data_IF_187450173704
#
_entry.id   IF_187450173704
#
_cell.length_a   1.000
_cell.length_b   1.000
_cell.length_c   1.000
_cell.angle_alpha   90.00
_cell.angle_beta   90.00
_cell.angle_gamma   90.00
#
_symmetry.space_group_name_H-M   'P 1'
#
loop_
_entity.id
_entity.type
_entity.pdbx_description
1 polymer ?
#
# COMPACT_ATOMS: atom_id res chain seq x y z
N UNK A 1 49.63 2.77 29.69
CA UNK A 1 48.94 2.90 28.80
C UNK A 1 47.85 1.76 28.19
N UNK A 2 46.76 2.53 28.57
CA UNK A 2 45.84 1.61 28.32
C UNK A 2 45.50 1.78 26.47
N UNK A 3 44.98 1.50 25.47
CA UNK A 3 44.74 1.29 24.58
C UNK A 3 43.22 0.96 24.30
N UNK A 4 42.22 1.67 24.88
CA UNK A 4 40.45 1.29 24.42
C UNK A 4 40.35 0.89 22.89
N UNK A 5 40.82 -0.23 22.21
CA UNK A 5 39.76 -0.49 21.09
C UNK A 5 38.19 -0.48 21.41
N UNK A 6 37.28 0.03 21.56
CA UNK A 6 36.05 0.19 21.35
C UNK A 6 35.84 -0.93 20.20
N UNK A 7 35.84 -2.42 20.43
CA UNK A 7 34.77 -2.81 19.40
C UNK A 7 33.29 -2.52 19.39
N UNK A 8 32.98 -1.59 18.09
CA UNK A 8 31.64 -1.47 17.97
C UNK A 8 31.41 -3.09 17.26
N UNK A 9 30.46 -3.74 17.80
CA UNK A 9 30.05 -4.47 17.69
C UNK A 9 28.61 -3.91 16.58
N UNK A 10 28.96 -3.40 15.67
CA UNK A 10 28.08 -3.48 14.70
C UNK A 10 27.82 -5.13 13.86
N UNK A 11 27.11 -5.88 14.83
CA UNK A 11 26.58 -7.33 14.52
C UNK A 11 25.82 -6.53 12.76
N UNK A 12 26.32 -6.53 11.61
CA UNK A 12 25.85 -6.82 10.97
C UNK A 12 24.51 -7.15 10.55
N UNK A 13 23.69 -5.85 10.10
CA UNK A 13 22.42 -6.09 9.53
C UNK A 13 21.96 -5.56 8.16
N UNK A 14 23.54 -5.20 7.42
CA UNK A 14 23.34 -5.04 6.29
C UNK A 14 24.27 -6.30 5.43
N UNK A 15 23.84 -6.89 5.27
CA UNK A 15 24.07 -7.99 4.14
C UNK A 15 22.88 -9.06 4.02
N UNK A 16 21.55 -9.17 3.91
CA UNK A 16 20.93 -10.41 3.85
C UNK A 16 19.65 -10.31 2.85
N UNK A 17 19.78 -9.99 1.91
CA UNK A 17 18.62 -9.91 0.54
C UNK A 17 18.60 -8.08 0.03
N UNK A 18 18.98 -7.78 -1.02
CA UNK A 18 18.68 -6.91 -1.84
C UNK A 18 17.25 -6.83 -2.67
N UNK A 19 16.86 -8.00 -2.42
CA UNK A 19 15.42 -8.54 -2.89
C UNK A 19 14.04 -7.81 -2.18
N UNK A 20 13.54 -7.15 -2.05
CA UNK A 20 12.05 -6.47 -1.92
C UNK A 20 10.75 -7.89 -2.09
N UNK A 21 10.98 -8.47 -2.45
CA UNK A 21 10.21 -9.74 -2.98
C UNK A 21 10.45 -11.14 -2.83
N UNK A 22 9.67 -11.97 -1.87
CA UNK A 22 10.01 -13.39 -1.73
C UNK A 22 10.56 -14.03 -2.96
N UNK A 23 9.71 -13.67 -3.86
CA UNK A 23 10.21 -14.89 -5.38
C UNK A 23 10.58 -13.51 -6.45
N UNK A 24 11.61 -14.56 -6.93
CA UNK A 24 12.84 -13.17 -7.71
C UNK A 24 11.80 -12.97 -8.73
N UNK A 25 11.35 -13.99 -9.66
CA UNK A 25 10.73 -13.95 -10.62
C UNK A 25 9.70 -12.77 -10.59
N UNK A 26 8.89 -12.68 -9.51
CA UNK A 26 7.82 -11.91 -8.96
C UNK A 26 8.82 -10.51 -9.21
N UNK A 27 9.99 -10.40 -8.26
CA UNK A 27 10.09 -9.29 -8.12
C UNK A 27 11.03 -8.79 -9.55
N UNK A 28 11.45 -9.13 -10.91
CA UNK A 28 11.93 -9.32 -11.35
C UNK A 28 10.75 -8.55 -12.61
N UNK A 29 9.71 -9.33 -12.67
CA UNK A 29 8.28 -8.56 -13.02
C UNK A 29 8.21 -7.41 -12.78
N UNK A 30 8.07 -6.68 -11.28
CA UNK A 30 8.05 -5.84 -10.91
C UNK A 30 8.82 -4.94 -11.26
N UNK A 31 10.29 -4.86 -11.19
CA UNK A 31 11.00 -4.11 -11.71
C UNK A 31 10.94 -3.63 -13.11
N UNK A 32 10.55 -4.87 -13.95
CA UNK A 32 10.57 -4.71 -15.28
C UNK A 32 9.52 -3.56 -15.74
N UNK A 33 8.20 -3.99 -15.18
CA UNK A 33 7.16 -3.31 -15.29
C UNK A 33 7.20 -1.47 -14.99
N UNK A 34 7.77 -1.53 -13.54
CA UNK A 34 7.72 -0.46 -12.82
C UNK A 34 9.05 0.94 -14.15
N UNK A 35 10.08 -0.05 -14.65
CA UNK A 35 10.94 0.62 -15.31
C UNK A 35 10.48 1.15 -16.94
N UNK A 36 8.99 0.38 -17.45
CA UNK A 36 8.41 0.74 -18.82
C UNK A 36 7.20 1.54 -18.30
N UNK A 37 6.36 1.41 -17.07
CA UNK A 37 5.39 2.39 -16.62
C UNK A 37 6.15 4.11 -16.67
N UNK A 38 7.09 3.98 -15.63
CA UNK A 38 8.02 5.35 -15.75
C UNK A 38 7.96 5.91 -16.81
N UNK A 39 8.95 5.20 -17.85
CA UNK A 39 9.09 5.81 -19.40
C UNK A 39 8.25 6.21 -19.68
N UNK A 40 6.76 5.65 -19.67
CA UNK A 40 5.98 5.79 -20.69
C UNK A 40 5.10 6.82 -20.10
N UNK A 41 5.08 6.71 -18.90
CA UNK A 41 4.17 7.63 -18.56
C UNK A 41 4.18 8.59 -17.29
N UNK A 42 5.46 8.10 -16.13
CA UNK A 42 6.05 8.91 -15.45
C UNK A 42 7.32 9.80 -15.52
N UNK A 43 7.50 10.01 -17.05
CA UNK A 43 8.61 11.01 -17.02
C UNK A 43 8.15 12.91 -17.18
N UNK A 44 8.65 13.86 -16.79
CA UNK A 44 8.47 14.82 -16.07
C UNK A 44 7.42 15.45 -17.35
N UNK A 45 7.97 15.37 -19.00
CA UNK A 45 7.01 15.92 -19.99
C UNK A 45 6.11 14.89 -20.51
N UNK A 46 5.78 14.36 -20.03
CA UNK A 46 4.47 13.49 -19.95
C UNK A 46 3.46 13.49 -19.10
N UNK A 47 4.10 13.86 -17.66
CA UNK A 47 3.02 13.78 -16.58
C UNK A 47 2.39 15.52 -17.02
N UNK A 48 3.42 16.47 -17.35
CA UNK A 48 2.77 17.65 -18.22
C UNK A 48 1.68 17.59 -18.77
N UNK A 49 2.11 17.02 -19.38
CA UNK A 49 0.72 16.55 -20.92
C UNK A 49 -0.54 15.95 -20.49
N UNK A 50 -0.26 14.80 -19.64
CA UNK A 50 -1.47 14.22 -19.17
C UNK A 50 -2.48 15.23 -18.32
N UNK A 51 -1.76 16.22 -17.83
CA UNK A 51 -2.69 17.24 -16.70
C UNK A 51 -3.56 18.62 -17.60
N UNK A 52 -3.03 18.58 -18.94
CA UNK A 52 -3.68 19.48 -19.96
C UNK A 52 -4.54 18.83 -20.99
N UNK A 53 -4.49 17.10 -21.11
CA UNK A 53 -5.79 16.57 -22.42
C UNK A 53 -7.18 16.06 -21.30
N UNK A 54 -8.23 17.67 -21.81
CA UNK A 54 -9.25 17.36 -21.02
C UNK A 54 -10.43 15.82 -21.54
N UNK A 55 -11.14 15.06 -21.15
CA UNK A 55 -12.25 14.67 -21.98
C UNK A 55 -13.09 14.75 -21.15
N UNK A 56 -14.27 15.17 -21.32
CA UNK A 56 -15.49 15.53 -20.54
C UNK A 56 -15.42 15.79 -19.01
N UNK A 57 -15.15 17.23 -19.42
CA UNK A 57 -14.65 17.61 -17.71
C UNK A 57 -13.32 17.25 -16.79
N UNK A 58 -12.78 16.21 -17.46
CA UNK A 58 -11.43 15.94 -16.46
C UNK A 58 -10.26 14.66 -17.15
N UNK A 59 -9.50 15.06 -16.73
CA UNK A 59 -8.23 14.65 -17.65
C UNK A 59 -8.18 12.96 -17.41
N UNK A 60 -7.87 12.42 -18.75
CA UNK A 60 -7.45 11.14 -19.17
C UNK A 60 -7.11 10.23 -18.16
N UNK A 61 -5.69 10.56 -17.50
CA UNK A 61 -5.38 9.88 -16.46
C UNK A 61 -5.71 9.93 -14.90
N UNK A 62 -7.03 10.82 -14.14
CA UNK A 62 -7.71 10.95 -13.60
C UNK A 62 -8.61 9.78 -13.83
N UNK A 63 -9.03 9.87 -14.93
CA UNK A 63 -10.34 8.61 -15.35
C UNK A 63 -9.88 7.02 -15.18
N UNK A 64 -8.30 7.11 -15.95
CA UNK A 64 -7.89 5.54 -15.74
C UNK A 64 -7.28 5.48 -14.29
N UNK A 65 -6.84 6.66 -13.61
CA UNK A 65 -6.91 6.35 -12.20
C UNK A 65 -7.79 5.35 -11.08
N UNK A 66 -8.95 6.75 -11.40
CA UNK A 66 -9.76 6.28 -10.38
C UNK A 66 -10.88 4.58 -10.80
N UNK A 67 -10.72 4.13 -12.60
CA UNK A 67 -10.82 2.83 -12.71
C UNK A 67 -10.20 1.99 -12.28
N UNK A 68 -8.77 2.08 -12.06
CA UNK A 68 -7.89 1.14 -11.30
C UNK A 68 -7.88 1.28 -10.02
N UNK A 69 -8.39 2.08 -9.15
CA UNK A 69 -9.13 2.39 -7.99
C UNK A 69 -10.15 1.30 -7.35
N UNK A 70 -10.97 1.39 -8.68
CA UNK A 70 -12.32 0.74 -8.45
C UNK A 70 -11.70 -0.90 -8.19
N UNK A 71 -11.10 -1.35 -9.30
CA UNK A 71 -10.19 -2.66 -9.16
C UNK A 71 -9.76 -2.96 -7.51
N UNK A 72 -9.22 -2.00 -7.13
CA UNK A 72 -8.54 -2.34 -5.72
C UNK A 72 -9.98 -2.29 -4.46
N UNK A 73 -10.58 -1.27 -4.68
CA UNK A 73 -11.70 -1.60 -3.76
C UNK A 73 -12.93 -2.87 -3.68
N UNK A 74 -12.70 -3.38 -5.29
CA UNK A 74 -13.53 -4.76 -5.39
C UNK A 74 -12.72 -5.59 -4.83
N UNK A 75 -11.09 -5.92 -4.80
CA UNK A 75 -10.59 -6.50 -4.04
C UNK A 75 -10.33 -6.55 -2.55
N UNK A 76 -10.67 -4.87 -1.57
CA UNK A 76 -10.62 -4.80 -0.58
C UNK A 76 -11.54 -5.25 -0.04
N UNK A 77 -13.66 -5.25 -0.95
CA UNK A 77 -14.38 -5.87 -0.20
C UNK A 77 -14.58 -7.34 -0.07
N UNK A 78 -13.75 -8.13 -1.73
CA UNK A 78 -13.36 -9.05 -1.37
C UNK A 78 -12.64 -9.65 0.08
N UNK A 79 -11.62 -8.93 0.27
CA UNK A 79 -10.90 -9.36 1.10
C UNK A 79 -11.53 -9.50 2.79
N UNK A 80 -12.29 -8.09 2.78
CA UNK A 80 -12.75 -8.38 4.28
C UNK A 80 -14.54 -9.39 4.21
N UNK A 81 -15.05 -9.41 3.14
CA UNK A 81 -15.87 -11.30 3.11
C UNK A 81 -15.09 -12.54 2.69
N UNK A 82 -13.90 -12.04 3.40
CA UNK A 82 -13.05 -13.79 3.59
C UNK A 82 -12.92 -14.13 1.93
N UNK A 83 -12.80 -13.72 0.96
CA UNK A 83 -12.67 -14.71 -0.05
C UNK A 83 -11.60 -14.75 -0.61
N UNK A 84 -10.01 -14.34 0.03
CA UNK A 84 -9.04 -14.47 -0.10
C UNK A 84 -8.44 -15.00 1.04
N UNK A 85 -8.00 -15.91 1.10
CA UNK A 85 -7.64 -17.10 1.77
C UNK A 85 -5.50 -17.27 1.41
N UNK A 86 -4.84 -16.54 2.12
CA UNK A 86 -3.70 -17.14 2.48
C UNK A 86 -3.24 -18.34 2.69
N UNK A 87 -2.64 -19.28 1.81
CA UNK A 87 -2.33 -20.89 2.44
C UNK A 87 -1.23 -21.06 3.44
N UNK A 88 -0.90 -19.89 3.84
CA UNK A 88 -0.14 -19.88 5.18
C UNK A 88 -0.56 -19.32 6.34
N UNK A 89 -1.11 -18.23 6.11
CA UNK A 89 -2.09 -17.48 6.86
C UNK A 89 -3.28 -17.26 7.14
N UNK A 90 -3.86 -18.01 6.50
CA UNK A 90 -5.35 -17.93 6.65
C UNK A 90 -6.10 -16.80 5.95
N UNK A 91 -7.52 -16.63 6.03
CA UNK A 91 -8.48 -15.20 5.82
C UNK A 91 -7.50 -14.00 5.86
N UNK A 92 -7.19 -13.31 4.55
CA UNK A 92 -6.24 -12.11 4.45
C UNK A 92 -7.73 -11.18 5.59
N UNK A 93 -8.56 -11.00 5.47
CA UNK A 93 -9.67 -10.34 5.81
C UNK A 93 -9.68 -10.20 7.40
N UNK A 94 -9.44 -11.30 8.29
CA UNK A 94 -9.33 -11.76 9.28
C UNK A 94 -8.07 -10.53 9.89
N UNK A 95 -6.55 -10.76 9.06
CA UNK A 95 -5.44 -10.20 9.25
C UNK A 95 -5.44 -8.65 9.17
N UNK A 96 -6.50 -8.32 8.57
CA UNK A 96 -6.45 -6.74 8.60
C UNK A 96 -7.65 -6.43 8.83
N UNK A 97 -8.17 -6.76 9.90
CA UNK A 97 -9.31 -6.00 10.58
C UNK A 97 -9.05 -4.89 11.65
N UNK A 98 -9.51 -4.04 11.37
CA UNK A 98 -9.39 -2.45 11.88
C UNK A 98 -8.24 -1.85 11.42
N UNK A 99 -7.70 -1.93 10.47
CA UNK A 99 -6.76 -1.46 9.71
C UNK A 99 -6.88 0.16 9.22
N UNK A 100 -5.50 0.33 9.30
CA UNK A 100 -5.36 2.08 9.00
C UNK A 100 -4.85 1.85 7.22
N UNK A 101 -6.01 2.71 6.70
CA UNK A 101 -5.59 2.63 5.32
C UNK A 101 -4.53 4.05 5.08
N UNK A 102 -3.87 4.22 4.39
CA UNK A 102 -2.79 4.95 3.81
C UNK A 102 -2.81 5.32 2.26
N UNK A 103 -3.49 6.39 1.68
CA UNK A 103 -2.90 6.39 0.48
C UNK A 103 -2.14 7.36 -0.18
N UNK A 104 -0.93 6.80 -0.81
CA UNK A 104 0.07 7.97 -0.75
C UNK A 104 0.14 8.55 -2.13
N UNK A 105 0.10 10.08 -2.04
CA UNK A 105 -0.28 10.52 -3.32
C UNK A 105 -1.52 9.80 -3.77
N UNK A 106 -2.97 10.41 -3.01
CA UNK A 106 -3.92 10.52 -2.94
C UNK A 106 -4.55 11.33 -4.70
N UNK A 107 -3.54 12.48 -5.07
CA UNK A 107 -4.12 13.05 -6.27
C UNK A 107 -5.20 14.20 -6.10
N UNK A 108 -5.27 14.91 -5.06
CA UNK A 108 -6.26 15.81 -4.46
C UNK A 108 -6.20 16.98 -5.78
N UNK A 109 -7.51 16.82 -6.70
CA UNK A 109 -7.83 17.39 -7.39
C UNK A 109 -8.47 18.56 -7.56
N UNK A 110 -8.30 19.64 -7.82
CA UNK A 110 -8.85 21.19 -8.00
C UNK A 110 -10.62 21.05 -8.12
N UNK A 111 -11.22 21.75 -7.02
CA UNK A 111 -12.87 21.11 -7.40
C UNK A 111 -13.33 19.61 -7.00
N UNK A 112 -12.76 18.58 -7.46
CA UNK A 112 -13.21 17.12 -6.65
C UNK A 112 -12.51 16.55 -5.43
N UNK A 113 -11.41 17.24 -5.25
CA UNK A 113 -10.91 17.16 -3.83
C UNK A 113 -10.06 15.54 -3.99
N UNK A 114 -9.88 14.77 -2.75
CA UNK A 114 -9.72 13.45 -2.82
C UNK A 114 -11.02 12.27 -3.17
N UNK A 115 -11.49 12.04 -4.70
CA UNK A 115 -12.25 11.46 -4.66
C UNK A 115 -12.37 9.81 -4.43
N UNK A 116 -11.20 9.62 -4.74
CA UNK A 116 -10.31 8.10 -4.90
C UNK A 116 -10.46 7.82 -3.15
N UNK A 117 -10.09 8.34 -2.12
CA UNK A 117 -10.59 8.42 -0.85
C UNK A 117 -11.33 8.47 -0.32
N UNK A 118 -12.38 9.55 -0.78
CA UNK A 118 -13.75 10.06 -0.76
C UNK A 118 -14.63 8.19 -1.14
N UNK A 119 -14.37 8.16 -2.24
CA UNK A 119 -15.01 6.74 -2.64
C UNK A 119 -14.39 5.38 -1.87
N UNK A 120 -13.43 4.82 -1.04
CA UNK A 120 -13.66 4.17 -0.38
C UNK A 120 -14.05 4.49 1.45
N UNK A 121 -14.00 5.96 1.59
CA UNK A 121 -14.27 6.46 2.44
C UNK A 121 -15.91 5.85 2.99
N UNK A 122 -16.87 6.02 1.51
CA UNK A 122 -18.55 6.28 1.20
C UNK A 122 -18.57 4.78 1.28
N UNK A 123 -17.91 4.02 1.08
CA UNK A 123 -18.45 2.30 0.58
C UNK A 123 -18.53 1.88 1.97
N UNK A 124 -19.95 1.63 2.01
CA UNK A 124 -20.56 0.22 2.90
C UNK A 124 -20.00 -0.90 3.46
N UNK A 125 -19.20 -1.15 2.51
CA UNK A 125 -18.56 -2.47 2.90
C UNK A 125 -17.07 -2.57 3.22
N UNK A 126 -16.70 -1.65 3.50
CA UNK A 126 -15.27 -1.71 3.92
C UNK A 126 -15.21 -0.54 5.10
N UNK A 127 -16.44 0.32 5.40
CA UNK A 127 -16.23 1.68 6.67
C UNK A 127 -16.25 0.89 7.93
N UNK A 128 -16.40 -0.21 8.05
CA UNK A 128 -16.97 -0.78 9.39
C UNK A 128 -15.49 -1.51 9.66
N UNK A 129 -14.74 -1.98 8.81
CA UNK A 129 -13.57 -3.01 8.87
C UNK A 129 -12.24 -2.13 8.71
N UNK A 130 -12.09 -0.13 8.61
CA UNK A 130 -10.80 0.48 8.55
C UNK A 130 -10.97 1.17 9.83
N UNK A 131 -10.25 1.12 10.63
CA UNK A 131 -9.62 2.03 11.66
C UNK A 131 -9.85 3.52 11.26
N UNK A 132 -9.00 4.13 10.18
CA UNK A 132 -8.65 5.15 10.13
C UNK A 132 -8.33 5.16 8.32
N UNK A 133 -9.18 6.16 7.36
CA UNK A 133 -8.15 6.45 6.26
C UNK A 133 -8.05 7.53 6.41
N UNK A 134 -6.77 7.48 5.34
CA UNK A 134 -5.79 8.39 5.03
C UNK A 134 -5.61 9.51 3.77
N UNK A 135 -5.90 10.21 3.61
CA UNK A 135 -5.32 10.74 2.16
C UNK A 135 -3.82 11.15 2.82
N UNK A 136 -2.68 11.04 2.14
CA UNK A 136 -1.63 11.69 1.71
C UNK A 136 -1.55 12.64 0.03
N UNK A 137 -0.94 14.16 0.29
CA UNK A 137 -0.65 14.62 -1.09
C UNK A 137 0.84 14.93 -0.89
N UNK A 138 1.34 15.01 -2.35
CA UNK A 138 2.61 15.13 -2.15
C UNK A 138 3.48 16.25 -2.35
N UNK A 139 3.69 16.67 -1.42
CA UNK A 139 4.23 18.59 -1.16
C UNK A 139 5.95 18.48 -2.40
N UNK A 140 6.00 19.18 -3.14
CA UNK A 140 6.82 19.16 -3.93
C UNK A 140 7.12 21.07 -3.82
N UNK A 141 8.40 21.12 -2.67
CA UNK A 141 8.38 22.70 -2.68
C UNK A 141 9.28 22.90 -3.78
N UNK A 142 9.60 22.79 -5.11
CA UNK A 142 10.15 23.14 -5.93
C UNK A 142 9.27 23.36 -6.97
N UNK A 143 8.00 22.92 -7.02
CA UNK A 143 6.82 23.59 -7.97
C UNK A 143 5.45 23.84 -7.21
N UNK A 144 5.71 25.05 -7.21
CA UNK A 144 4.03 25.81 -6.74
C UNK A 144 2.82 25.31 -7.07
N UNK A 145 2.76 24.90 -8.05
CA UNK A 145 1.29 24.47 -8.59
C UNK A 145 1.11 22.72 -8.45
N UNK A 146 1.65 22.38 -7.39
CA UNK A 146 1.25 20.97 -6.83
C UNK A 146 0.78 20.89 -6.10
N UNK A 147 -0.01 22.34 -5.44
CA UNK A 147 -0.32 22.54 -3.73
C UNK A 147 -1.60 22.62 -3.83
N UNK A 148 -2.67 21.42 -4.09
CA UNK A 148 -4.20 21.25 -4.35
C UNK A 148 -4.69 21.33 -3.11
N UNK A 149 -3.86 21.23 -2.27
CA UNK A 149 -3.84 21.34 -0.62
C UNK A 149 -4.42 22.64 -0.28
N UNK A 150 -3.48 23.56 -0.19
CA UNK A 150 -3.85 24.85 0.35
C UNK A 150 -4.99 25.41 -0.21
N UNK A 151 -5.38 25.00 -1.65
CA UNK A 151 -6.53 25.68 -1.78
C UNK A 151 -7.78 24.97 -1.51
N UNK A 152 -7.64 23.72 -1.18
CA UNK A 152 -8.84 23.12 -0.28
C UNK A 152 -9.01 22.75 1.15
N UNK A 153 -8.18 23.40 1.74
CA UNK A 153 -8.18 23.96 3.16
C UNK A 153 -8.82 25.36 3.19
N UNK A 154 -8.05 26.36 2.33
CA UNK A 154 -8.60 27.68 2.11
C UNK A 154 -10.02 27.93 1.76
N UNK A 155 -10.45 26.91 1.48
CA UNK A 155 -11.55 27.41 0.42
C UNK A 155 -13.09 26.18 0.79
N UNK A 156 -13.09 25.58 1.08
CA UNK A 156 -13.77 24.12 1.41
C UNK A 156 -14.11 23.73 2.84
N UNK A 157 -15.09 22.63 2.67
CA UNK A 157 -15.41 22.26 3.67
C UNK A 157 -14.04 20.91 4.22
N UNK A 158 -13.92 20.66 5.81
CA UNK A 158 -12.74 19.72 5.84
C UNK A 158 -13.17 18.36 5.05
N UNK A 159 -12.14 17.73 5.08
CA UNK A 159 -12.60 15.93 4.31
C UNK A 159 -12.74 15.25 5.32
N UNK A 160 -13.41 14.33 4.83
CA UNK A 160 -14.32 13.22 6.00
C UNK A 160 -13.36 12.15 6.76
N UNK A 161 -11.96 12.57 6.29
CA UNK A 161 -10.83 11.25 6.73
C UNK A 161 -9.74 12.24 6.94
N UNK A 162 -8.92 11.72 6.80
CA UNK A 162 -7.72 12.37 7.66
C UNK A 162 -6.77 12.59 6.19
N UNK A 163 -5.78 13.74 6.66
CA UNK A 163 -5.35 13.81 5.80
C UNK A 163 -3.98 14.51 5.59
N UNK A 164 -2.87 13.88 5.20
CA UNK A 164 -1.18 14.83 5.25
C UNK A 164 -0.47 14.99 4.15
N UNK A 165 0.48 15.93 4.75
CA UNK A 165 1.35 15.91 3.54
C UNK A 165 2.55 15.05 3.55
N UNK A 166 3.24 14.88 2.24
CA UNK A 166 4.11 13.37 2.08
C UNK A 166 5.15 14.25 1.00
N UNK A 167 6.57 13.89 1.77
CA UNK A 167 7.79 14.37 0.73
C UNK A 167 7.43 13.69 -0.48
N UNK A 168 8.33 14.36 -1.90
CA UNK A 168 8.07 13.66 -3.61
C UNK A 168 8.89 12.38 -2.81
N UNK A 169 9.96 12.25 -2.34
CA UNK A 169 10.72 10.98 -1.68
C UNK A 169 10.42 10.36 -0.34
N UNK A 170 9.65 9.16 -0.53
CA UNK A 170 9.61 8.25 0.99
C UNK A 170 10.31 6.96 1.02
N UNK A 171 11.61 7.30 1.54
CA UNK A 171 12.66 6.24 1.62
C UNK A 171 13.08 6.45 2.31
N UNK A 172 12.68 7.14 3.95
CA UNK A 172 13.37 7.12 5.01
C UNK A 172 12.05 6.27 5.73
N UNK A 173 12.95 5.03 6.51
CA UNK A 173 12.09 4.53 7.39
C UNK A 173 11.23 5.21 8.49
N UNK A 174 12.33 6.14 8.74
CA UNK A 174 11.67 7.03 10.55
C UNK A 174 10.56 7.63 9.37
N UNK A 175 10.65 8.58 8.79
CA UNK A 175 9.67 9.32 8.18
C UNK A 175 8.18 8.14 8.23
N UNK A 176 8.38 7.04 7.83
CA UNK A 176 7.45 6.03 7.43
C UNK A 176 6.85 5.22 8.70
N UNK A 177 7.90 5.83 9.75
CA UNK A 177 7.22 5.18 11.38
C UNK A 177 6.78 6.00 11.79
N UNK A 178 6.68 7.24 11.77
CA UNK A 178 6.19 8.61 12.65
C UNK A 178 4.90 8.52 11.85
N UNK A 179 4.81 8.50 10.48
CA UNK A 179 3.20 8.49 9.85
C UNK A 179 2.40 7.58 10.35
N UNK A 180 2.71 6.09 10.27
CA UNK A 180 2.27 5.32 10.87
C UNK A 180 1.90 5.06 12.18
N UNK A 181 2.61 5.29 13.07
CA UNK A 181 2.26 5.66 14.53
C UNK A 181 1.36 6.71 14.60
N UNK A 182 0.89 7.61 13.69
CA UNK A 182 -0.13 8.75 14.22
C UNK A 182 -1.11 7.84 13.81
N UNK A 183 -1.12 7.35 12.62
CA UNK A 183 -2.62 7.15 12.30
C UNK A 183 -2.88 5.55 12.97
N UNK A 184 -2.06 4.96 13.36
CA UNK A 184 -2.39 2.93 13.60
C UNK A 184 -2.78 3.46 15.45
N UNK A 185 -3.72 2.51 15.65
CA UNK A 185 -4.24 1.85 16.53
C UNK A 185 -3.13 1.42 18.03
N UNK A 186 -2.32 0.80 17.70
CA UNK A 186 -0.97 0.52 18.12
C UNK A 186 -0.30 0.28 17.17
N UNK A 187 1.46 -0.45 17.74
CA UNK A 187 2.43 -0.75 16.90
C UNK A 187 1.84 -1.98 16.34
N UNK A 188 1.21 -2.97 16.71
CA UNK A 188 0.97 -4.04 16.09
C UNK A 188 -0.64 -4.19 15.13
N UNK A 189 -0.91 -2.97 14.91
CA UNK A 189 -2.36 -2.97 14.23
C UNK A 189 -2.02 -3.12 12.64
N UNK A 190 -2.57 -3.67 11.83
CA UNK A 190 -2.52 -3.93 10.74
C UNK A 190 -2.56 -2.69 9.68
N UNK A 191 -1.67 -2.61 8.65
CA UNK A 191 -1.78 -1.44 7.80
C UNK A 191 -1.88 -1.92 6.26
N UNK A 192 -2.71 -1.18 5.39
CA UNK A 192 -3.38 -1.39 3.83
C UNK A 192 -2.22 0.00 3.62
N UNK A 193 -1.27 -0.19 2.80
CA UNK A 193 -1.01 1.18 1.67
C UNK A 193 -1.34 1.07 0.46
N UNK A 194 -1.67 2.38 -0.23
CA UNK A 194 -2.16 2.75 -2.20
C UNK A 194 -1.14 3.53 -2.14
N UNK A 195 -0.42 2.96 -3.55
CA UNK A 195 0.23 4.22 -3.94
C UNK A 195 -0.06 3.79 -5.73
N UNK A 196 -1.16 4.85 -6.23
CA UNK A 196 -1.50 4.66 -6.95
C UNK A 196 -1.35 5.49 -8.36
N UNK A 197 -1.30 5.76 -9.59
CA UNK A 197 -0.62 6.67 -10.79
C UNK A 197 -0.65 8.51 -10.21
N UNK A 198 0.22 8.59 -9.23
CA UNK A 198 0.40 9.56 -8.44
C UNK A 198 1.36 10.00 -7.41
N UNK A 199 2.55 8.66 -7.60
CA UNK A 199 3.13 8.64 -6.11
C UNK A 199 4.59 7.83 -5.98
N UNK A 200 4.78 7.53 -5.58
CA UNK A 200 5.79 6.20 -5.23
C UNK A 200 5.65 4.90 -7.18
N UNK A 201 4.44 5.00 -7.36
CA UNK A 201 4.61 4.05 -7.92
C UNK A 201 4.40 4.43 -9.87
N UNK A 202 4.69 5.50 -9.86
CA UNK A 202 4.93 6.05 -11.40
C UNK A 202 6.26 6.93 -10.86
N UNK A 203 6.27 7.40 -9.94
CA UNK A 203 7.18 9.11 -10.03
C UNK A 203 8.92 8.19 -9.97
N UNK A 204 8.79 7.12 -9.41
CA UNK A 204 10.25 6.48 -8.38
C UNK A 204 10.97 5.84 -9.99
N UNK A 205 12.32 5.99 -9.47
CA UNK A 205 13.15 5.18 -10.35
C UNK A 205 12.94 4.12 -9.75
N UNK A 206 13.76 2.81 -10.67
CA UNK A 206 14.12 1.30 -9.94
C UNK A 206 14.85 1.35 -8.37
N UNK A 207 15.71 2.07 -8.43
CA UNK A 207 16.53 2.48 -7.58
C UNK A 207 15.45 2.68 -6.57
N UNK A 208 14.61 4.04 -6.22
CA UNK A 208 14.14 5.11 -5.01
C UNK A 208 12.94 3.68 -5.25
N UNK A 209 11.77 3.35 -5.87
CA UNK A 209 11.23 1.94 -5.46
C UNK A 209 11.62 1.05 -4.32
N UNK A 210 12.86 0.77 -4.61
CA UNK A 210 13.21 -0.50 -4.30
C UNK A 210 13.86 -0.01 -2.59
N UNK A 211 14.24 0.94 -1.95
CA UNK A 211 14.83 2.04 -0.77
C UNK A 211 13.29 2.80 -0.82
N UNK A 212 12.10 3.00 -1.12
CA UNK A 212 10.76 2.73 -0.28
C UNK A 212 10.14 1.74 0.21
N UNK A 213 10.28 0.22 -0.81
CA UNK A 213 9.73 -0.95 -0.43
C UNK A 213 10.67 -1.30 1.17
N UNK A 214 12.00 -1.41 0.87
CA UNK A 214 12.48 -1.60 2.42
C UNK A 214 12.42 -0.52 3.33
N UNK A 215 12.33 0.50 3.09
CA UNK A 215 12.11 1.32 4.53
C UNK A 215 10.43 1.29 4.63
N UNK A 216 9.44 0.63 4.07
CA UNK A 216 8.15 0.44 4.66
C UNK A 216 8.24 -0.98 5.10
N UNK A 217 9.38 -1.82 4.93
CA UNK A 217 9.45 -2.88 5.82
C UNK A 217 10.58 -3.07 6.87
N UNK A 218 11.51 -1.87 6.83
CA UNK A 218 12.14 -1.47 8.22
C UNK A 218 11.21 -0.47 9.38
N UNK A 219 10.13 0.26 8.68
CA UNK A 219 9.79 1.17 9.32
C UNK A 219 8.44 0.16 10.17
N UNK A 220 8.25 -0.93 9.62
CA UNK A 220 6.98 -1.91 10.19
C UNK A 220 7.36 -2.90 10.50
N UNK A 221 7.92 -3.48 11.32
CA UNK A 221 8.26 -5.03 11.82
C UNK A 221 7.31 -6.16 12.46
N UNK A 222 6.68 -4.93 13.39
CA UNK A 222 5.67 -5.75 13.88
C UNK A 222 3.87 -6.04 13.05
N UNK A 223 3.88 -5.64 11.93
CA UNK A 223 2.28 -5.25 11.31
C UNK A 223 2.49 -6.44 10.16
N UNK A 224 1.35 -6.79 9.82
CA UNK A 224 0.69 -7.02 8.91
C UNK A 224 0.49 -5.93 7.73
N UNK A 225 1.11 -5.94 6.46
CA UNK A 225 1.06 -5.17 5.64
C UNK A 225 0.21 -5.73 4.40
N UNK A 226 -0.55 -4.77 3.59
CA UNK A 226 -1.14 -5.25 2.24
C UNK A 226 -0.73 -3.72 1.47
N UNK A 227 0.14 -3.99 0.17
CA UNK A 227 0.65 -2.89 -0.39
C UNK A 227 0.13 -2.77 -1.88
N UNK A 228 -0.98 -2.09 -2.25
CA UNK A 228 -1.74 -1.76 -3.61
C UNK A 228 -0.62 -1.02 -3.98
N UNK A 229 0.34 -1.53 -4.99
CA UNK A 229 1.45 -0.52 -5.63
C UNK A 229 0.88 -0.51 -7.32
N UNK A 230 0.78 0.65 -7.83
CA UNK A 230 0.21 0.29 -9.47
C UNK A 230 -0.80 -0.90 -9.23
N UNK A 231 -0.36 -2.19 -10.07
CA UNK A 231 -1.43 -3.37 -10.61
C UNK A 231 -0.99 -3.99 -9.59
N UNK A 232 0.05 -3.65 -8.62
CA UNK A 232 0.68 -5.18 -7.85
C UNK A 232 0.31 -5.42 -6.04
N UNK A 233 -0.46 -6.37 -6.24
CA UNK A 233 -0.69 -6.37 -4.67
C UNK A 233 0.14 -7.40 -4.05
N UNK A 234 0.96 -6.32 -2.66
CA UNK A 234 1.71 -7.17 -2.08
C UNK A 234 1.17 -7.73 -0.95
N UNK A 235 1.45 -8.67 -0.15
CA UNK A 235 1.32 -9.06 1.26
C UNK A 235 2.77 -8.80 2.17
N UNK A 236 2.73 -8.57 2.99
CA UNK A 236 3.67 -9.41 4.39
C UNK A 236 3.22 -9.57 5.64
N UNK A 237 3.13 -11.00 6.05
CA UNK A 237 2.79 -11.05 7.10
C UNK A 237 4.06 -10.42 8.33
N UNK A 238 3.61 -10.21 9.57
CA UNK A 238 4.96 -9.58 10.64
C UNK A 238 5.70 -10.32 10.88
N UNK A 239 5.01 -11.86 10.56
CA UNK A 239 6.35 -12.72 10.24
C UNK A 239 7.12 -12.64 9.05
N UNK A 240 7.26 -12.28 8.24
CA UNK A 240 8.07 -12.63 6.84
C UNK A 240 8.72 -11.09 7.12
N UNK A 241 9.95 -11.37 6.44
CA UNK A 241 11.32 -10.22 6.01
C UNK A 241 10.52 -9.34 4.93
N UNK A 242 10.04 -9.92 3.75
CA UNK A 242 9.91 -9.48 2.46
C UNK A 242 8.41 -9.99 1.63
N UNK A 243 7.90 -9.27 0.88
CA UNK A 243 6.69 -9.13 0.51
C UNK A 243 6.65 -10.11 -0.82
N UNK A 244 5.33 -11.01 -0.71
CA UNK A 244 4.69 -11.88 -1.36
C UNK A 244 4.18 -11.15 -2.52
N UNK A 245 4.03 -11.33 -3.51
CA UNK A 245 3.32 -10.86 -4.56
C UNK A 245 1.92 -11.92 -4.70
N UNK A 246 0.82 -11.14 -4.14
CA UNK A 246 -0.67 -12.27 -3.87
C UNK A 246 -1.29 -11.75 -5.07
N UNK A 247 -1.07 -10.74 -6.00
CA UNK A 247 -1.78 -10.99 -7.07
C UNK A 247 -1.40 -9.69 -7.86
N UNK A 248 -2.08 -9.45 -9.25
CA UNK A 248 -2.23 -8.07 -9.73
C UNK A 248 -3.88 -7.88 -10.25
N UNK A 249 -3.92 -6.67 -10.55
CA UNK A 249 -5.21 -5.60 -11.12
C UNK A 249 -5.30 -6.49 -12.71
N UNK A 250 -6.40 -6.35 -13.48
CA UNK A 250 -6.49 -6.33 -15.02
C UNK A 250 -5.55 -5.30 -15.13
N UNK A 251 -4.46 -5.56 -16.17
CA UNK A 251 -3.41 -4.68 -16.67
C UNK A 251 -3.88 -3.56 -17.83
N UNK A 252 -5.27 -4.13 -18.07
CA UNK A 252 -5.65 -3.52 -19.31
C UNK A 252 -6.56 -1.57 -18.85
N UNK A 253 -6.69 -2.08 -17.78
CA UNK A 253 -7.11 -1.13 -16.83
C UNK A 253 -5.73 0.00 -15.79
N UNK A 254 -5.33 1.12 -16.78
CA UNK A 254 -4.16 1.64 -16.76
C UNK A 254 -4.19 2.89 -17.65
N UNK A 255 -2.86 3.32 -17.01
CA UNK A 255 -2.26 4.56 -17.85
C UNK A 255 -2.67 4.76 -19.35
N UNK A 256 -2.72 3.63 -20.31
CA UNK A 256 -2.36 3.49 -21.20
C UNK A 256 -3.93 4.73 -22.57
N UNK A 257 -3.16 5.42 -22.93
CA UNK A 257 -4.14 6.34 -23.29
C UNK A 257 -4.14 6.75 -25.23
N UNK A 258 -3.10 5.26 -25.28
CA UNK A 258 -3.46 4.91 -26.63
C UNK A 258 -4.68 4.06 -26.97
N UNK A 259 -5.44 3.55 -26.61
CA UNK A 259 -6.17 2.88 -26.20
C UNK A 259 -7.01 2.75 -24.85
N UNK A 260 -7.82 3.96 -24.87
CA UNK A 260 -8.83 3.70 -23.74
C UNK A 260 -9.84 2.72 -22.98
N UNK A 261 -9.01 1.35 -23.00
CA UNK A 261 -9.59 0.10 -22.74
C UNK A 261 -10.56 -0.23 -21.77
N UNK A 262 -10.36 0.90 -20.97
CA UNK A 262 -11.77 0.97 -19.71
C UNK A 262 -13.02 1.40 -19.99
N UNK A 263 -13.27 2.14 -21.14
CA UNK A 263 -14.10 2.36 -21.68
C UNK A 263 -15.34 1.65 -22.29
N UNK A 264 -14.28 0.28 -22.49
CA UNK A 264 -15.37 -0.90 -23.35
C UNK A 264 -15.71 -2.07 -22.00
N UNK A 265 -15.45 -1.88 -20.78
CA UNK A 265 -15.63 -2.38 -19.58
C UNK A 265 -17.04 -1.38 -19.21
N UNK A 266 -17.80 -2.98 -18.80
CA UNK A 266 -19.01 -2.47 -18.17
C UNK A 266 -19.23 -2.61 -16.35
N UNK A 267 -18.56 -1.11 -16.30
CA UNK A 267 -18.46 -1.21 -14.76
C UNK A 267 -19.48 -1.16 -13.71
N UNK A 268 -20.44 -1.14 -14.16
CA UNK A 268 -21.71 -1.63 -13.05
C UNK A 268 -21.80 -3.30 -13.08
N UNK A 269 -20.85 -3.85 -13.93
CA UNK A 269 -21.58 -5.27 -13.47
C UNK A 269 -19.97 -5.97 -13.54
N UNK A 270 -18.69 -5.09 -13.97
CA UNK A 270 -17.29 -5.38 -13.44
C UNK A 270 -17.19 -6.55 -12.11
N UNK A 271 -16.60 -7.51 -12.06
CA UNK A 271 -16.69 -8.70 -11.27
C UNK A 271 -15.40 -8.68 -10.67
N UNK A 272 -15.27 -9.09 -9.87
CA UNK A 272 -13.53 -9.70 -8.98
C UNK A 272 -12.59 -10.27 -9.78
N UNK A 273 -13.09 -11.87 -10.27
CA UNK A 273 -12.79 -12.18 -11.29
C UNK A 273 -11.96 -11.52 -12.49
N UNK A 274 -12.75 -10.77 -13.04
CA UNK A 274 -11.90 -9.92 -14.10
C UNK A 274 -11.15 -9.09 -13.50
N UNK A 275 -11.37 -8.25 -12.07
CA UNK A 275 -10.54 -7.24 -12.07
C UNK A 275 -8.91 -7.61 -11.31
N UNK A 276 -9.06 -8.84 -10.97
CA UNK A 276 -7.94 -9.45 -10.40
C UNK A 276 -7.62 -10.84 -10.25
N UNK A 277 -6.17 -11.13 -10.78
CA UNK A 277 -5.67 -12.34 -11.19
C UNK A 277 -4.62 -12.77 -9.92
N UNK A 278 -5.16 -13.19 -9.03
CA UNK A 278 -4.37 -14.02 -8.18
C UNK A 278 -3.21 -14.71 -8.23
N UNK A 279 -2.32 -14.44 -7.35
CA UNK A 279 -1.09 -15.44 -7.64
C UNK A 279 -1.30 -16.74 -6.68
N UNK A 280 -1.24 -17.59 -7.41
CA UNK A 280 -2.14 -18.97 -6.74
C UNK A 280 -1.18 -19.80 -5.90
N UNK A 281 0.46 -19.15 -6.11
CA UNK A 281 1.35 -19.31 -5.33
C UNK A 281 1.21 -18.93 -3.52
N UNK A 282 0.57 -18.16 -3.92
CA UNK A 282 -0.08 -17.69 -2.06
C UNK A 282 -1.23 -17.80 -1.69
N UNK A 283 -2.28 -17.33 -2.92
CA UNK A 283 -3.70 -16.94 -2.16
C UNK A 283 -4.46 -17.76 -3.05
N UNK A 284 -5.53 -18.27 -2.43
CA UNK A 284 -7.02 -19.04 -2.94
C UNK A 284 -8.31 -18.30 -2.80
N UNK A 285 -8.78 -17.92 -3.52
CA UNK A 285 -9.83 -17.34 -4.09
C UNK A 285 -10.73 -18.24 -3.62
N UNK A 286 -12.14 -17.69 -2.53
CA UNK A 286 -13.26 -18.51 -1.94
C UNK A 286 -14.72 -18.13 -2.66
N UNK A 287 -15.14 -19.42 -3.27
CA UNK A 287 -16.62 -19.10 -3.54
C UNK A 287 -17.50 -18.90 -2.70
N UNK A 288 -18.77 -18.74 -2.55
CA UNK A 288 -19.53 -17.95 -1.13
C UNK A 288 -19.54 -19.01 -0.34
N UNK A 289 -19.50 -20.51 -0.90
CA UNK A 289 -20.17 -21.48 -0.67
C UNK A 289 -19.03 -22.55 0.83
N UNK A 290 -18.08 -22.63 0.45
CA UNK A 290 -16.99 -23.55 1.59
C UNK A 290 -15.61 -23.08 2.18
N UNK A 291 -15.56 -22.43 3.12
CA UNK A 291 -15.00 -22.57 4.27
C UNK A 291 -15.36 -23.25 5.61
N UNK A 292 -14.43 -24.43 5.61
CA UNK A 292 -14.74 -25.19 6.76
C UNK A 292 -14.37 -24.11 7.89
N UNK A 293 -15.21 -24.74 8.79
CA UNK A 293 -14.58 -24.17 10.05
C UNK A 293 -13.50 -24.44 11.04
N UNK A 294 -12.87 -25.76 9.93
CA UNK A 294 -11.26 -26.08 10.42
C UNK A 294 -10.42 -25.26 9.95
N UNK A 295 -10.64 -25.08 8.66
CA UNK A 295 -10.01 -24.30 7.92
C UNK A 295 -9.51 -23.08 8.28
N UNK A 296 -10.29 -21.79 9.45
CA UNK A 296 -10.45 -21.05 9.64
C UNK A 296 -10.01 -21.10 11.19
N UNK A 297 -9.92 -22.05 11.71
CA UNK A 297 -9.11 -22.48 12.71
C UNK A 297 -7.52 -22.63 13.07
N UNK A 298 -7.47 -23.88 11.81
CA UNK A 298 -5.84 -23.66 11.47
C UNK A 298 -5.08 -22.62 11.16
N UNK A 299 -5.86 -21.97 10.71
CA UNK A 299 -5.42 -20.29 9.96
C UNK A 299 -5.11 -19.36 11.21
N UNK A 300 -5.91 -19.31 12.31
CA UNK A 300 -5.37 -18.67 13.52
C UNK A 300 -4.95 -19.01 14.09
N UNK A 301 -4.49 -20.44 14.52
CA UNK A 301 -3.62 -21.36 15.62
C UNK A 301 -2.20 -20.73 15.01
N UNK A 302 -1.91 -20.66 13.65
CA UNK A 302 0.18 -20.72 13.09
C UNK A 302 0.03 -19.26 13.09
N UNK A 303 -0.90 -18.50 12.78
CA UNK A 303 -0.40 -16.77 12.94
C UNK A 303 -0.21 -16.31 14.27
N UNK A 304 -1.31 -17.10 14.89
CA UNK A 304 -0.67 -16.62 16.40
C UNK A 304 0.25 -16.62 17.17
N UNK A 305 1.34 -17.58 16.87
CA UNK A 305 2.25 -18.46 17.62
C UNK A 305 3.43 -17.19 17.10
N UNK A 306 3.98 -16.73 16.11
CA UNK A 306 4.72 -16.03 15.91
C UNK A 306 4.55 -14.17 16.18
N UNK A 307 2.89 -14.01 15.90
CA UNK A 307 2.71 -12.34 16.51
C UNK A 307 2.75 -12.70 18.36
N UNK A 308 2.72 -13.54 19.05
CA UNK A 308 2.34 -13.93 20.01
C UNK A 308 3.93 -13.85 20.70
N UNK A 309 5.00 -14.53 20.07
CA UNK A 309 5.94 -14.50 20.47
C UNK A 309 6.87 -12.86 20.35
N UNK A 310 6.18 -12.05 18.99
CA UNK A 310 7.24 -10.43 18.60
C UNK A 310 6.14 -10.11 19.78
N UNK A 311 5.07 -9.80 19.58
CA UNK A 311 4.33 -9.41 21.17
C UNK A 311 5.07 -9.39 22.49
N UNK A 312 5.17 -10.52 23.02
CA UNK A 312 5.95 -10.56 23.87
C UNK A 312 7.04 -10.20 23.49
N UNK A 313 8.40 -10.06 22.98
CA UNK A 313 9.54 -9.97 22.65
C UNK A 313 9.52 -8.66 23.16
N UNK A 314 9.05 -7.68 22.24
CA UNK A 314 8.35 -6.47 22.17
C UNK A 314 8.66 -5.87 23.62
N UNK A 315 7.30 -6.23 24.32
CA UNK A 315 7.15 -5.45 25.33
C UNK A 315 7.94 -5.73 26.35
N UNK A 316 8.83 -7.26 26.68
CA UNK A 316 9.88 -7.46 27.47
C UNK A 316 10.86 -6.62 27.08
N UNK A 317 11.92 -6.28 26.04
CA UNK A 317 12.29 -5.21 25.70
C UNK A 317 12.24 -3.56 26.02
N UNK A 318 10.85 -3.22 25.80
CA UNK A 318 10.59 -1.82 26.32
C UNK A 318 10.83 -2.35 27.84
N UNK A 319 9.89 -3.01 29.20
CA UNK A 319 10.46 -2.84 29.88
C UNK A 319 11.76 -3.22 30.45
N UNK A 320 12.20 -3.51 30.16
CA UNK A 320 14.38 -3.78 29.94
C UNK A 320 14.65 -2.50 30.02
N UNK A 321 14.32 -1.73 28.91
CA UNK A 321 14.86 -0.41 28.60
C UNK A 321 13.82 0.93 29.28
N UNK A 322 13.12 0.57 30.30
CA UNK A 322 13.00 1.17 31.01
C UNK A 322 13.27 1.33 32.67
N UNK A 323 13.62 -0.12 32.52
CA UNK A 323 14.37 -0.71 33.71
C UNK A 323 15.88 0.03 33.85
N UNK A 324 17.05 0.10 32.90
CA UNK A 324 18.22 0.34 32.58
C UNK A 324 18.22 1.87 32.36
N UNK A 325 16.74 2.72 32.46
CA UNK A 325 16.96 4.27 32.57
C UNK A 325 16.55 4.84 33.70
N UNK A 326 16.36 3.90 34.42
CA UNK A 326 16.12 4.90 36.03
C UNK A 326 17.31 4.00 36.75
#
# INVERSE_FOLDING_TARGET
>A
MFNFTYLFSFQSLFAEGTTIVEDEEDEKRLLENHAVEKLRFGLANHIHYYKIKKTKNTVVEQRSGRKRLYDHNLLLRALFRDKLIHKKYGSLGAMFEGATFIDFGSAILYEEGAVTVRDLYEDKLLQDHLSKIVATDINDTEYDHTRYIEIHIKEREPFPFAFNEIPVLIDDPEYIRILTKIYAKSEFSPIIFRSTNSGPDLFYTVEEMKDHFLSILTANPNRNILYFFNRFIFFRSACATQFQLIGTIDERIGVNHSFSAWRYVDWNKRSLEEAFRPNLRYIRLVDESRLSIADRLDASFLNQTCFLSKTLRFYGNKIKKSITKS
#
